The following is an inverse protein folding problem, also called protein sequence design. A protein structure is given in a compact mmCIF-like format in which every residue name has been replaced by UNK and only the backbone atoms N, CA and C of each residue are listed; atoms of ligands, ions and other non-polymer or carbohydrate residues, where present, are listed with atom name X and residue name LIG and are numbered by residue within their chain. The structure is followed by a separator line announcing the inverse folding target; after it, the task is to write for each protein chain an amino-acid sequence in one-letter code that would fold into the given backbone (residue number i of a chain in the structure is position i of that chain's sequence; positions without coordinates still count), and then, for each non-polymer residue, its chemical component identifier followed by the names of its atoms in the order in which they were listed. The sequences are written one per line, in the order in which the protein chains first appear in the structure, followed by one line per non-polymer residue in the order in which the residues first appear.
data_IF_821606623332
#
_entry.id   IF_821606623332
#
_cell.length_a   1.000
_cell.length_b   1.000
_cell.length_c   1.000
_cell.angle_alpha   90.00
_cell.angle_beta   90.00
_cell.angle_gamma   90.00
#
_symmetry.space_group_name_H-M   'P 1'
#
loop_
_entity.id
_entity.type
_entity.pdbx_description
1 polymer ?
#
# COMPACT_ATOMS: atom_id res chain seq x y z
N UNK A 1 6.96 -4.85 9.55
CA UNK A 1 5.93 -4.98 9.36
C UNK A 1 5.59 -5.78 8.19
N UNK A 2 4.72 -6.18 8.06
CA UNK A 2 4.20 -7.62 6.85
C UNK A 2 3.40 -6.73 5.93
N UNK A 3 3.12 -7.05 4.72
CA UNK A 3 1.97 -6.73 3.41
C UNK A 3 1.88 -8.41 2.90
N UNK A 4 0.63 -8.84 2.84
CA UNK A 4 0.24 -9.56 2.05
C UNK A 4 -0.20 -9.30 0.48
N UNK A 5 0.05 -9.69 -0.52
CA UNK A 5 -0.99 -9.55 -1.27
C UNK A 5 -1.08 -10.93 -1.85
N UNK A 6 -2.63 -11.17 -2.34
CA UNK A 6 -3.21 -12.10 -3.33
C UNK A 6 -3.95 -11.73 -4.17
N UNK A 7 -3.33 -12.96 -5.22
CA UNK A 7 -3.79 -13.07 -6.75
C UNK A 7 -5.17 -14.16 -7.25
N UNK A 8 -6.27 -14.15 -6.79
CA UNK A 8 -6.98 -15.45 -6.99
C UNK A 8 -7.03 -15.98 -8.50
N UNK A 9 -6.87 -15.16 -9.38
CA UNK A 9 -6.24 -16.00 -10.72
C UNK A 9 -5.16 -16.93 -10.94
N UNK A 10 -3.85 -15.84 -10.60
CA UNK A 10 -2.70 -16.68 -10.26
C UNK A 10 -2.79 -17.71 -9.24
N UNK A 11 -3.36 -17.61 -8.27
CA UNK A 11 -3.88 -18.25 -7.11
C UNK A 11 -2.25 -18.47 -6.06
N UNK A 12 -1.81 -17.12 -6.55
CA UNK A 12 -0.44 -16.53 -6.16
C UNK A 12 -0.64 -15.54 -4.64
N UNK A 13 0.17 -15.67 -3.67
CA UNK A 13 0.25 -15.13 -2.30
C UNK A 13 1.66 -14.66 -2.05
N UNK A 14 1.80 -13.25 -1.59
CA UNK A 14 3.25 -12.68 -1.59
C UNK A 14 3.13 -12.02 0.09
N UNK A 15 3.70 -12.64 0.86
CA UNK A 15 3.80 -12.31 1.79
C UNK A 15 5.36 -11.71 1.98
N UNK A 16 5.28 -10.03 2.35
CA UNK A 16 6.17 -9.47 2.57
C UNK A 16 6.67 -8.60 3.68
N UNK A 17 7.99 -9.11 3.99
CA UNK A 17 8.52 -8.71 5.55
C UNK A 17 9.50 -7.50 5.48
N UNK A 18 9.72 -6.21 6.04
CA UNK A 18 10.29 -5.78 5.88
C UNK A 18 10.15 -4.00 6.48
N UNK A 19 10.55 -3.12 6.20
CA UNK A 19 10.40 -1.72 7.57
C UNK A 19 9.85 -0.92 6.29
N UNK A 20 8.49 -0.09 6.66
CA UNK A 20 8.42 0.81 5.96
C UNK A 20 9.02 2.36 6.61
N UNK A 21 9.12 3.37 5.51
CA UNK A 21 9.45 4.74 5.87
C UNK A 21 8.08 5.24 5.42
N UNK A 22 7.89 6.41 6.42
CA UNK A 22 6.68 7.27 6.45
C UNK A 22 7.28 8.65 6.01
N UNK A 23 6.37 9.29 4.78
CA UNK A 23 6.92 10.46 4.42
C UNK A 23 6.08 11.59 4.76
N UNK A 24 6.27 12.64 5.35
CA UNK A 24 5.06 13.50 5.52
C UNK A 24 4.70 14.48 4.54
N UNK A 25 3.83 15.07 4.07
CA UNK A 25 3.30 15.67 3.38
C UNK A 25 4.10 16.76 2.71
N UNK A 26 4.96 17.62 3.30
CA UNK A 26 5.86 18.62 2.84
C UNK A 26 7.09 17.65 2.45
N UNK A 27 7.65 16.54 2.04
CA UNK A 27 8.62 15.93 1.91
C UNK A 27 8.36 16.33 -0.07
N UNK A 28 9.64 15.95 -0.50
CA UNK A 28 9.67 16.35 -1.74
C UNK A 28 8.76 15.30 -2.51
N UNK A 29 9.25 13.90 -1.90
CA UNK A 29 8.85 12.49 -2.30
C UNK A 29 7.07 12.73 -2.56
N UNK A 30 6.60 12.81 -1.25
CA UNK A 30 4.71 12.98 -1.08
C UNK A 30 4.14 14.35 -1.83
N UNK A 31 5.48 15.18 -2.14
CA UNK A 31 4.82 16.26 -3.02
C UNK A 31 5.23 15.82 -4.27
N UNK A 32 5.97 15.09 -4.79
CA UNK A 32 5.99 14.78 -6.51
C UNK A 32 4.86 13.52 -6.53
N UNK A 33 4.83 12.75 -5.45
CA UNK A 33 3.26 11.75 -5.69
C UNK A 33 2.19 12.13 -5.76
N UNK A 34 2.32 13.52 -4.98
CA UNK A 34 0.81 14.34 -4.94
C UNK A 34 0.39 14.70 -6.38
N UNK A 35 1.27 15.28 -6.95
CA UNK A 35 0.81 16.17 -7.98
C UNK A 35 0.53 15.25 -8.90
N UNK A 36 1.51 13.60 -9.08
CA UNK A 36 1.19 13.02 -10.20
C UNK A 36 -0.76 11.81 -10.02
N UNK A 37 -1.60 12.35 -8.96
CA UNK A 37 -2.56 11.94 -8.68
C UNK A 37 -3.26 12.37 -9.90
N UNK A 38 -4.30 11.45 -9.87
CA UNK A 38 -5.55 12.02 -10.64
C UNK A 38 -6.29 13.14 -9.67
N UNK A 39 -6.84 14.04 -10.09
CA UNK A 39 -7.70 14.80 -9.49
C UNK A 39 -8.79 14.18 -8.61
N UNK A 40 -9.58 13.34 -9.00
CA UNK A 40 -10.38 12.72 -8.33
C UNK A 40 -9.89 11.87 -7.34
N UNK A 41 -8.76 10.95 -7.32
CA UNK A 41 -7.64 10.34 -5.94
C UNK A 41 -7.38 11.27 -5.09
N UNK A 42 -7.06 12.78 -5.83
CA UNK A 42 -6.70 13.77 -4.52
C UNK A 42 -8.25 14.05 -3.77
N UNK A 43 -9.28 13.81 -4.49
CA UNK A 43 -10.33 14.52 -3.74
C UNK A 43 -11.07 13.34 -1.91
N UNK A 44 -10.30 12.16 -2.50
CA UNK A 44 -10.11 11.41 -1.45
C UNK A 44 -9.80 11.64 -0.12
N UNK A 45 -9.05 12.70 -0.12
CA UNK A 45 -7.79 12.78 1.22
C UNK A 45 -8.66 14.29 1.89
N UNK A 46 -10.08 14.44 1.20
CA UNK A 46 -10.55 15.85 1.94
C UNK A 46 -12.17 15.33 3.01
N UNK A 47 -11.89 14.18 2.97
CA UNK A 47 -12.88 13.10 3.91
C UNK A 47 -12.57 13.53 5.34
N UNK A 48 -13.31 13.03 6.36
CA UNK A 48 -13.24 13.24 7.40
C UNK A 48 -12.06 12.39 7.95
N UNK A 49 -11.72 12.19 9.60
CA UNK A 49 -10.42 11.09 9.71
C UNK A 49 -11.08 9.72 9.63
N UNK A 50 -10.10 8.94 8.91
CA UNK A 50 -10.49 7.22 9.23
C UNK A 50 -10.56 6.78 10.12
N UNK A 51 -11.61 5.94 10.28
CA UNK A 51 -12.00 5.11 12.04
C UNK A 51 -12.89 5.90 12.65
N UNK A 52 -13.14 7.40 12.43
CA UNK A 52 -14.00 8.39 13.37
C UNK A 52 -15.05 7.55 12.97
N UNK A 53 -16.01 7.48 13.99
CA UNK A 53 -17.68 7.46 13.79
C UNK A 53 -18.30 8.29 13.15
N UNK A 54 -18.93 8.22 12.18
CA UNK A 54 -19.83 8.39 11.39
C UNK A 54 -21.17 8.74 12.07
N UNK A 55 -21.47 9.99 12.21
CA UNK A 55 -22.72 10.00 12.73
C UNK A 55 -24.18 9.98 11.36
N UNK A 56 -24.24 9.25 10.16
CA UNK A 56 -25.07 9.47 9.42
C UNK A 56 -24.51 8.36 8.34
N UNK A 57 -25.49 7.19 8.52
CA UNK A 57 -25.55 5.73 7.46
C UNK A 57 -25.72 6.38 6.25
N UNK A 58 -26.15 7.41 6.26
CA UNK A 58 -27.36 8.16 4.45
C UNK A 58 -25.80 8.92 4.00
N UNK A 59 -24.85 8.14 3.05
CA UNK A 59 -23.90 8.94 2.59
C UNK A 59 -24.69 9.83 1.51
N UNK A 60 -24.57 11.33 1.95
CA UNK A 60 -25.21 12.24 0.76
C UNK A 60 -23.88 12.45 0.34
N UNK A 61 -23.80 11.64 -1.08
CA UNK A 61 -22.60 12.08 -2.27
C UNK A 61 -21.92 13.57 -2.42
N UNK A 62 -22.81 14.79 -1.88
CA UNK A 62 -22.68 15.90 -1.84
C UNK A 62 -22.13 16.83 -1.66
N UNK A 63 -20.65 16.97 -1.50
CA UNK A 63 -20.14 17.83 -1.28
C UNK A 63 -18.54 17.69 -1.87
N UNK A 64 -18.30 16.63 -3.00
CA UNK A 64 -16.86 16.88 -3.13
C UNK A 64 -16.59 17.09 -4.61
N UNK A 65 -17.37 17.87 -5.11
CA UNK A 65 -17.84 18.95 -6.25
C UNK A 65 -17.38 20.06 -6.58
N UNK A 66 -17.02 20.70 -5.34
CA UNK A 66 -16.24 22.49 -5.25
C UNK A 66 -14.45 22.33 -5.43
N UNK A 67 -14.37 22.71 -6.68
CA UNK A 67 -12.60 23.19 -6.84
C UNK A 67 -11.87 23.38 -6.26
N UNK A 68 -11.79 23.55 -4.62
CA UNK A 68 -10.78 24.43 -3.81
C UNK A 68 -10.23 23.76 -2.83
N UNK A 69 -10.81 21.98 -2.25
CA UNK A 69 -10.26 21.47 -1.43
C UNK A 69 -9.03 20.71 -1.75
N UNK A 70 -8.16 21.12 -2.77
CA UNK A 70 -6.74 20.27 -3.05
C UNK A 70 -5.97 20.59 -1.66
N UNK A 71 -5.96 21.89 -1.62
CA UNK A 71 -4.95 22.32 -0.09
C UNK A 71 -4.72 21.16 1.19
N UNK A 72 -6.21 21.60 1.26
CA UNK A 72 -6.64 21.05 2.50
C UNK A 72 -6.06 19.13 2.71
N UNK A 73 -7.06 18.40 1.47
CA UNK A 73 -6.19 16.72 1.33
C UNK A 73 -4.67 16.82 1.47
N UNK A 74 -4.22 17.44 0.89
CA UNK A 74 -2.49 17.64 0.69
C UNK A 74 -2.26 17.09 1.69
N UNK A 75 -2.75 18.18 3.19
CA UNK A 75 -2.27 18.12 4.18
C UNK A 75 -1.96 17.01 4.83
N UNK A 76 -3.31 16.53 4.84
CA UNK A 76 -3.34 14.59 5.36
C UNK A 76 -2.58 13.50 4.16
N UNK A 77 -2.19 14.00 3.03
CA UNK A 77 -1.53 12.93 2.28
C UNK A 77 -0.32 12.82 2.45
N UNK A 78 0.23 11.01 2.87
CA UNK A 78 1.94 10.97 2.91
C UNK A 78 2.18 9.28 1.95
N UNK A 79 3.68 9.17 1.94
CA UNK A 79 3.84 8.01 1.06
C UNK A 79 4.64 7.30 2.14
N UNK A 80 4.25 6.08 1.37
CA UNK A 80 4.71 4.85 2.27
C UNK A 80 5.64 4.32 1.49
N UNK A 81 7.10 3.80 1.95
CA UNK A 81 7.59 3.48 1.09
C UNK A 81 8.05 2.38 1.82
N UNK A 82 7.88 1.04 1.50
CA UNK A 82 7.95 0.00 1.89
C UNK A 82 9.25 -1.05 1.39
N UNK A 83 10.26 -1.32 1.96
CA UNK A 83 11.51 -2.21 2.14
C UNK A 83 11.35 -3.38 2.43
N UNK A 84 11.83 -4.13 1.48
CA UNK A 84 11.21 -5.77 1.52
C UNK A 84 12.85 -6.52 2.43
N UNK A 85 12.70 -7.38 3.27
CA UNK A 85 14.05 -7.67 3.55
C UNK A 85 13.72 -9.40 2.95
N UNK A 86 12.30 -10.00 3.76
CA UNK A 86 12.10 -10.98 3.25
C UNK A 86 10.90 -11.67 2.55
N UNK A 87 10.65 -12.14 1.45
CA UNK A 87 9.74 -12.58 0.74
C UNK A 87 9.09 -14.09 0.84
N UNK A 88 8.00 -13.99 1.42
CA UNK A 88 7.27 -15.75 0.99
C UNK A 88 6.02 -15.78 -0.06
N UNK A 89 7.02 -16.40 -0.98
CA UNK A 89 6.44 -17.04 -2.33
C UNK A 89 5.33 -18.00 -2.23
N UNK A 90 4.15 -17.79 -2.50
CA UNK A 90 3.09 -19.20 -2.13
C UNK A 90 2.56 -19.32 -3.27
N UNK A 91 2.59 -20.16 -3.91
CA UNK A 91 1.56 -20.64 -5.38
C UNK A 91 0.78 -21.74 -4.42
N UNK A 92 -0.37 -21.99 -4.76
CA UNK A 92 -1.81 -22.43 -4.86
C UNK A 92 -1.54 -22.93 -5.71
N UNK A 93 -1.53 -25.03 -6.33
CA UNK A 93 -2.24 -25.41 -7.13
C UNK A 93 -3.22 -26.45 -6.59
N UNK A 94 -3.39 -27.12 -7.77
CA UNK A 94 -4.31 -28.48 -7.55
C UNK A 94 -3.87 -29.70 -6.89
N UNK A 95 -2.61 -29.45 -7.06
CA UNK A 95 -1.43 -30.73 -6.31
C UNK A 95 -0.18 -29.97 -6.18
N UNK A 96 0.55 -30.24 -5.14
CA UNK A 96 1.53 -30.01 -4.76
C UNK A 96 1.98 -28.33 -4.99
N UNK A 97 1.64 -27.50 -3.93
CA UNK A 97 1.56 -26.42 -3.46
C UNK A 97 3.25 -26.06 -3.40
N UNK A 98 3.57 -24.73 -4.11
CA UNK A 98 5.19 -25.14 -4.22
C UNK A 98 5.09 -23.15 -3.30
N UNK A 99 6.17 -23.55 -2.41
CA UNK A 99 6.75 -22.45 -1.80
C UNK A 99 8.05 -21.85 -1.42
N UNK A 100 8.32 -20.82 -1.83
CA UNK A 100 9.80 -20.10 -1.50
C UNK A 100 10.00 -18.76 -0.75
N UNK A 101 10.87 -18.91 0.32
CA UNK A 101 11.40 -17.90 0.85
C UNK A 101 13.03 -16.95 -0.18
N UNK A 102 12.48 -16.13 -0.03
CA UNK A 102 13.70 -15.07 -0.55
C UNK A 102 13.88 -14.06 0.09
N UNK A 103 15.41 -14.14 0.41
CA UNK A 103 15.89 -13.00 1.51
C UNK A 103 16.69 -11.86 0.68
N UNK A 104 16.51 -10.64 1.14
CA UNK A 104 16.96 -9.46 0.61
C UNK A 104 18.10 -9.11 1.71
N UNK A 105 19.59 -8.32 1.19
CA UNK A 105 19.99 -7.47 1.99
C UNK A 105 19.99 -6.13 2.28
N UNK A 106 20.39 -5.64 2.64
CA UNK A 106 20.39 -4.09 3.01
C UNK A 106 20.53 -3.29 2.04
N UNK A 107 20.92 -3.54 0.85
CA UNK A 107 20.85 -2.90 -0.32
C UNK A 107 19.57 -3.47 -1.06
N UNK A 108 18.68 -4.10 -0.80
CA UNK A 108 18.01 -4.61 -1.99
C UNK A 108 18.16 -5.82 -2.72
N UNK A 109 19.45 -6.32 -3.20
CA UNK A 109 20.01 -7.61 -3.40
C UNK A 109 19.66 -8.65 -2.95
N UNK A 110 19.36 -9.68 -4.13
CA UNK A 110 18.50 -10.91 -3.40
C UNK A 110 19.97 -12.03 -2.51
N UNK A 111 19.77 -12.22 -1.78
CA UNK A 111 21.26 -12.94 -1.19
C UNK A 111 21.23 -14.67 -0.92
N UNK A 112 19.55 -14.92 -0.33
CA UNK A 112 19.34 -16.26 -0.53
C UNK A 112 18.27 -16.67 -1.57
N UNK A 113 18.14 -17.63 -1.35
CA UNK A 113 16.42 -18.56 -2.11
C UNK A 113 16.47 -20.18 -1.31
N UNK A 114 15.29 -20.13 -1.02
CA UNK A 114 14.80 -21.45 -0.06
C UNK A 114 13.59 -22.30 -1.02
N UNK A 115 13.36 -22.99 -1.07
CA UNK A 115 12.16 -23.51 -1.19
C UNK A 115 11.79 -24.47 -0.45
N UNK A 116 10.93 -24.43 0.54
CA UNK A 116 10.64 -24.48 1.91
C UNK A 116 8.70 -25.75 1.36
N UNK A 117 8.91 -26.49 2.44
CA UNK A 117 7.33 -27.02 2.71
C UNK A 117 6.07 -25.84 2.62
N UNK A 118 5.20 -26.34 1.56
CA UNK A 118 3.84 -25.33 2.34
C UNK A 118 3.24 -24.99 3.03
#
# INVERSE_FOLDING_TARGET
MTILGFCGQTRLQLRLQGIARIYSPDSAVANHAWQALPSWTRQTYTGGPPGDEHADATLAETDALQGTHDTKGKMHFGVIHFKTRTLDWFQLRRRHNLRARLSYDASGILVDVRWVNP
#
